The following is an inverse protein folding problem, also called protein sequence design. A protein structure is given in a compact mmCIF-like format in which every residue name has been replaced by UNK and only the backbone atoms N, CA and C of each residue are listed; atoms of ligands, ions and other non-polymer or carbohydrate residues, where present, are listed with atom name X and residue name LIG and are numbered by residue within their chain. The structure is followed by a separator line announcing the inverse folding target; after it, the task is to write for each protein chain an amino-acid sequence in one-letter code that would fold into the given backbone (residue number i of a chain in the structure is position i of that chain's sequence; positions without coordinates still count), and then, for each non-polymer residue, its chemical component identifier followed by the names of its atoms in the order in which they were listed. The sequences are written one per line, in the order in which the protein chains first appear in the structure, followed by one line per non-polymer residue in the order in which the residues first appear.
data_IF_456537180968
#
_entry.id   IF_456537180968
#
_cell.length_a   1.000
_cell.length_b   1.000
_cell.length_c   1.000
_cell.angle_alpha   90.00
_cell.angle_beta   90.00
_cell.angle_gamma   90.00
#
_symmetry.space_group_name_H-M   'P 1'
#
loop_
_entity.id
_entity.type
_entity.pdbx_description
1 polymer ?
#
# COMPACT_ATOMS: atom_id res chain seq x y z
N UNK A 1 -4.52 -6.33 18.52
CA UNK A 1 -5.20 -6.13 17.61
C UNK A 1 -4.45 -5.91 16.13
N UNK A 2 -4.81 -5.71 14.71
CA UNK A 2 -4.40 -5.79 13.78
C UNK A 2 -5.81 -5.51 12.89
N UNK A 3 -6.21 -4.33 12.51
CA UNK A 3 -7.72 -4.80 11.72
C UNK A 3 -7.16 -4.30 10.87
N UNK A 4 -7.65 -5.74 9.71
CA UNK A 4 -7.45 -5.40 7.80
C UNK A 4 -8.89 -5.40 7.39
N UNK A 5 -8.65 -4.05 6.53
CA UNK A 5 -9.98 -3.41 5.95
C UNK A 5 -9.90 -3.26 4.48
N UNK A 6 -10.96 -3.71 3.95
CA UNK A 6 -11.22 -3.54 2.19
C UNK A 6 -12.24 -2.89 1.81
N UNK A 7 -11.52 -1.43 1.12
CA UNK A 7 -12.27 -0.49 0.32
C UNK A 7 -12.89 -1.33 -1.17
N UNK A 8 -14.82 -0.93 -1.00
CA UNK A 8 -15.43 -1.09 -2.01
C UNK A 8 -16.15 -0.10 -2.41
N UNK A 9 -16.51 0.29 -3.68
CA UNK A 9 -17.26 1.59 -3.91
C UNK A 9 -16.70 2.65 -2.96
N UNK A 10 -16.09 2.92 -2.40
CA UNK A 10 -15.33 4.48 -1.58
C UNK A 10 -15.34 3.68 -0.26
N UNK A 11 -16.51 2.71 0.07
CA UNK A 11 -16.49 2.29 2.04
C UNK A 11 -15.65 1.55 2.11
N UNK A 12 -15.11 2.01 3.67
CA UNK A 12 -14.09 0.80 4.22
C UNK A 12 -14.99 -0.29 5.10
N UNK A 13 -15.24 -1.57 4.76
CA UNK A 13 -15.28 -2.23 5.48
C UNK A 13 -13.70 -3.42 6.32
N UNK A 14 -14.52 -3.90 7.23
CA UNK A 14 -13.28 -4.95 8.51
C UNK A 14 -13.16 -6.09 7.70
N UNK A 15 -12.53 -6.72 7.27
CA UNK A 15 -12.27 -7.91 6.82
C UNK A 15 -11.89 -8.83 7.68
N UNK A 16 -10.97 -8.15 8.25
CA UNK A 16 -10.40 -9.80 10.10
C UNK A 16 -9.31 -8.37 10.97
N UNK A 17 -9.44 -8.99 12.03
CA UNK A 17 -9.19 -8.63 13.15
C UNK A 17 -8.19 -9.78 13.71
N UNK A 18 -7.03 -9.75 13.49
CA UNK A 18 -5.96 -10.53 13.75
C UNK A 18 -4.92 -10.24 15.13
N UNK A 19 -4.66 -11.51 15.83
CA UNK A 19 -3.48 -10.55 16.79
C UNK A 19 -2.34 -10.25 16.19
N UNK A 20 -1.77 -9.44 16.94
CA UNK A 20 -0.46 -8.28 16.71
C UNK A 20 0.83 -9.12 17.36
N UNK A 21 0.31 -10.18 18.13
CA UNK A 21 1.57 -11.07 19.31
C UNK A 21 3.00 -11.30 18.25
N UNK A 22 2.86 -11.55 17.10
CA UNK A 22 3.44 -11.90 16.00
C UNK A 22 4.11 -10.77 14.69
N UNK A 23 3.78 -9.68 14.96
CA UNK A 23 3.89 -8.81 13.93
C UNK A 23 5.29 -8.27 14.06
N UNK A 24 5.89 -7.94 13.20
CA UNK A 24 6.99 -7.11 12.81
C UNK A 24 6.79 -5.99 12.30
N UNK A 25 7.30 -4.62 12.80
CA UNK A 25 7.41 -3.78 11.92
C UNK A 25 9.08 -3.53 11.35
N UNK A 26 9.41 -2.99 10.20
CA UNK A 26 10.15 -2.53 9.50
C UNK A 26 10.29 -1.55 9.21
N UNK A 27 11.16 -0.14 9.53
CA UNK A 27 10.77 0.83 9.29
C UNK A 27 12.34 1.70 8.70
N UNK A 28 12.76 1.49 7.21
CA UNK A 28 14.15 2.14 7.23
C UNK A 28 14.19 3.19 6.11
N UNK A 29 14.71 4.25 6.40
CA UNK A 29 14.80 5.39 5.48
C UNK A 29 15.39 4.96 4.34
N UNK A 30 14.36 5.47 3.15
CA UNK A 30 14.45 5.16 1.63
C UNK A 30 15.30 3.58 1.51
N UNK A 31 14.27 2.58 2.57
CA UNK A 31 14.19 1.21 2.42
C UNK A 31 12.98 0.23 2.65
N UNK A 32 13.29 -0.42 3.34
CA UNK A 32 12.14 -0.78 3.76
C UNK A 32 11.33 -0.27 4.74
N UNK A 33 9.43 -0.56 4.40
CA UNK A 33 8.61 -0.15 5.04
C UNK A 33 7.61 -0.64 4.74
N UNK A 34 7.30 -2.35 5.68
CA UNK A 34 6.44 -3.34 5.60
C UNK A 34 6.29 -3.91 7.36
N UNK A 35 4.87 -4.48 7.06
CA UNK A 35 4.73 -4.75 8.38
C UNK A 35 4.46 -6.92 7.85
N UNK A 36 5.77 -7.47 8.90
CA UNK A 36 5.43 -9.00 8.71
C UNK A 36 4.55 -9.35 9.81
N UNK A 37 3.66 -11.09 9.43
CA UNK A 37 2.66 -10.91 10.60
C UNK A 37 2.40 -12.65 9.96
N UNK A 38 2.85 -13.50 11.67
CA UNK A 38 2.48 -14.59 11.29
C UNK A 38 1.27 -15.04 12.19
N UNK A 39 0.02 -15.43 12.01
CA UNK A 39 -1.30 -15.39 12.54
C UNK A 39 -1.85 -16.89 12.36
N UNK A 40 -2.35 -17.37 13.35
CA UNK A 40 -3.16 -18.86 13.57
C UNK A 40 -4.48 -18.59 13.60
N UNK A 41 -5.45 -19.29 12.66
CA UNK A 41 -6.89 -18.83 12.97
C UNK A 41 -7.53 -20.59 12.74
N UNK A 42 -9.03 -20.63 13.27
CA UNK A 42 -9.36 -21.52 13.52
C UNK A 42 -10.41 -21.85 11.94
N UNK A 43 -10.74 -20.55 11.48
CA UNK A 43 -11.48 -20.27 10.65
C UNK A 43 -10.71 -19.55 9.52
N UNK A 44 -10.71 -19.81 8.10
CA UNK A 44 -10.01 -19.37 7.02
C UNK A 44 -10.85 -17.65 6.44
N UNK A 45 -9.40 -16.96 6.62
CA UNK A 45 -10.09 -15.50 6.41
C UNK A 45 -9.83 -15.33 4.75
N UNK A 46 -10.60 -14.22 4.46
CA UNK A 46 -10.71 -14.09 2.67
C UNK A 46 -9.97 -12.50 2.85
N UNK A 47 -8.51 -12.82 2.55
CA UNK A 47 -7.71 -11.99 2.42
C UNK A 47 -7.63 -11.77 1.40
N UNK A 48 -7.05 -10.30 0.40
CA UNK A 48 -6.91 -9.73 -1.20
C UNK A 48 -5.89 -9.21 -1.08
N UNK A 49 -4.96 -9.16 -2.04
CA UNK A 49 -4.31 -8.08 -2.72
C UNK A 49 -5.34 -6.53 -2.66
N UNK A 50 -4.88 -5.95 -1.85
CA UNK A 50 -5.83 -4.38 -1.55
C UNK A 50 -6.01 -3.98 -0.52
N UNK A 51 -6.23 -5.29 0.28
CA UNK A 51 -6.68 -5.23 1.78
C UNK A 51 -5.64 -4.86 2.64
N UNK A 52 -5.87 -3.36 3.39
CA UNK A 52 -4.87 -2.66 4.59
C UNK A 52 -5.29 -2.85 5.71
N UNK A 53 -4.13 -2.56 6.83
CA UNK A 53 -4.26 -2.15 7.48
C UNK A 53 -3.73 -0.28 7.97
N UNK A 54 -4.23 -0.15 9.36
CA UNK A 54 -3.42 1.24 10.01
C UNK A 54 -2.70 0.84 11.43
N UNK A 55 -1.61 0.82 11.00
CA UNK A 55 -0.56 0.95 12.20
C UNK A 55 0.10 2.11 12.29
N UNK A 56 0.54 2.74 13.55
CA UNK A 56 1.51 3.70 13.50
C UNK A 56 1.25 5.10 13.05
N UNK A 57 -0.06 5.46 12.77
CA UNK A 57 -0.31 6.11 11.43
C UNK A 57 -0.36 6.61 10.28
N UNK A 58 0.01 4.78 9.70
CA UNK A 58 0.25 4.92 8.15
C UNK A 58 -0.94 3.70 7.80
N UNK A 59 -0.54 3.61 6.82
CA UNK A 59 -1.11 2.22 6.05
C UNK A 59 -0.36 1.21 5.47
N UNK A 60 -0.78 0.06 5.66
CA UNK A 60 0.17 -0.41 5.36
C UNK A 60 -0.95 -1.78 4.36
N UNK A 61 -0.27 -1.68 3.16
CA UNK A 61 -1.25 -3.08 1.95
C UNK A 61 -0.66 -4.14 1.53
N UNK A 62 -1.67 -5.34 1.23
CA UNK A 62 -1.31 -6.46 0.86
C UNK A 62 -1.17 -6.62 -0.61
N UNK A 63 0.28 -6.38 -1.30
CA UNK A 63 0.78 -6.43 -1.92
C UNK A 63 0.66 -7.53 -2.87
N UNK A 64 0.71 -8.72 -2.31
CA UNK A 64 1.17 -10.60 -2.75
C UNK A 64 -0.04 -11.15 -1.84
N UNK A 65 -0.40 -11.72 -2.86
CA UNK A 65 -1.24 -13.28 -2.08
C UNK A 65 -1.04 -13.53 -1.01
N UNK A 66 -1.68 -13.79 0.25
CA UNK A 66 -1.02 -14.33 1.52
C UNK A 66 -0.69 -15.83 1.58
N UNK A 67 0.77 -15.91 1.98
CA UNK A 67 1.30 -17.42 2.05
C UNK A 67 -0.22 -18.69 3.33
N UNK A 68 -0.78 -19.25 2.73
CA UNK A 68 -1.69 -20.07 3.72
C UNK A 68 -0.87 -21.47 3.65
N UNK A 69 -1.03 -21.92 5.17
CA UNK A 69 -0.86 -23.42 5.50
C UNK A 69 -1.72 -24.07 6.43
N UNK A 70 -2.45 -24.64 6.13
CA UNK A 70 -3.66 -25.13 6.77
C UNK A 70 -2.57 -26.34 7.37
N UNK A 71 -2.33 -26.14 8.71
CA UNK A 71 -2.22 -27.14 9.78
C UNK A 71 -2.93 -28.44 10.14
N UNK A 72 -3.85 -28.08 10.14
CA UNK A 72 -5.12 -28.97 10.52
C UNK A 72 -6.21 -28.95 10.10
N UNK A 73 -7.32 -29.49 10.72
CA UNK A 73 -8.70 -29.27 9.94
C UNK A 73 -9.36 -27.94 10.27
N UNK A 74 -8.85 -27.81 11.46
CA UNK A 74 -9.06 -26.78 12.02
C UNK A 74 -8.14 -25.24 12.70
N UNK A 75 -7.31 -25.43 11.63
CA UNK A 75 -6.09 -24.38 12.02
C UNK A 75 -5.57 -23.80 10.95
N UNK A 76 -5.31 -22.67 10.73
CA UNK A 76 -4.91 -22.07 9.25
C UNK A 76 -3.99 -21.26 9.71
N UNK A 77 -2.67 -21.19 9.25
CA UNK A 77 -1.54 -20.25 9.40
C UNK A 77 -1.81 -19.40 7.74
N UNK A 78 -1.61 -18.35 8.08
CA UNK A 78 -1.11 -16.79 7.44
C UNK A 78 0.10 -16.35 7.68
N UNK A 79 1.07 -16.42 6.64
CA UNK A 79 2.03 -15.45 7.02
C UNK A 79 1.93 -14.47 6.08
N UNK A 80 1.53 -13.16 6.30
CA UNK A 80 1.24 -11.52 6.02
C UNK A 80 2.34 -10.91 5.44
N UNK A 81 2.63 -9.90 4.65
CA UNK A 81 3.63 -9.40 4.43
C UNK A 81 2.67 -8.12 3.63
N UNK A 82 2.24 -6.84 4.67
CA UNK A 82 1.78 -5.51 4.28
C UNK A 82 2.85 -4.51 4.44
N UNK A 83 2.96 -4.12 3.07
CA UNK A 83 3.89 -3.18 2.69
C UNK A 83 3.03 -1.24 2.32
N UNK A 84 4.06 -0.49 2.71
CA UNK A 84 4.04 0.69 2.76
C UNK A 84 3.32 1.48 1.48
N UNK A 85 2.27 2.42 1.17
CA UNK A 85 1.44 2.96 -0.35
C UNK A 85 2.80 3.29 -1.21
N UNK A 86 3.92 3.47 -0.51
CA UNK A 86 5.29 3.95 -1.28
C UNK A 86 5.78 3.03 -2.26
N UNK A 87 5.55 1.47 -2.12
CA UNK A 87 5.41 0.46 -3.13
C UNK A 87 4.87 0.54 -4.22
N UNK A 88 3.51 1.23 -4.05
CA UNK A 88 2.42 1.16 -5.34
C UNK A 88 2.97 1.79 -6.25
N UNK A 89 4.08 2.94 -5.63
CA UNK A 89 5.00 3.92 -7.05
C UNK A 89 5.36 3.03 -8.06
N UNK A 90 6.04 2.35 -7.52
CA UNK A 90 6.63 1.08 -8.54
C UNK A 90 6.10 0.43 -9.57
N UNK A 91 4.55 0.46 -9.56
CA UNK A 91 3.68 0.22 -10.59
C UNK A 91 3.52 1.29 -11.49
N UNK A 92 3.99 2.61 -10.99
CA UNK A 92 3.80 3.61 -11.87
C UNK A 92 4.44 3.75 -13.57
N UNK A 93 3.69 3.83 -14.19
CA UNK A 93 4.81 4.25 -15.61
C UNK A 93 4.56 6.22 -15.55
N UNK A 94 5.70 6.47 -15.66
CA UNK A 94 5.87 7.83 -15.81
C UNK A 94 5.60 8.26 -17.15
N UNK A 95 5.23 8.74 -17.95
CA UNK A 95 4.66 9.31 -19.33
C UNK A 95 4.66 11.05 -19.22
N UNK A 96 4.86 11.52 -20.72
CA UNK A 96 4.34 12.92 -20.75
C UNK A 96 3.14 13.50 -20.68
N UNK A 97 2.18 14.52 -20.35
CA UNK A 97 1.37 14.59 -19.91
C UNK A 97 0.60 15.13 -21.95
N UNK A 98 1.42 15.30 -22.73
CA UNK A 98 1.35 16.04 -24.23
C UNK A 98 0.48 14.63 -24.88
N UNK A 99 1.71 13.91 -24.97
CA UNK A 99 1.47 12.75 -25.93
C UNK A 99 1.70 11.44 -25.15
N UNK A 100 1.72 11.25 -24.29
CA UNK A 100 1.52 10.05 -23.38
C UNK A 100 2.95 9.43 -23.65
N UNK A 101 4.06 9.50 -24.23
CA UNK A 101 5.44 9.51 -23.95
C UNK A 101 6.11 8.79 -23.07
N UNK A 102 6.53 7.64 -22.82
CA UNK A 102 7.16 7.06 -22.06
C UNK A 102 8.70 7.35 -21.91
N UNK A 103 9.60 8.37 -22.86
CA UNK A 103 10.37 8.86 -23.35
C UNK A 103 9.92 10.19 -23.89
N UNK A 104 10.70 11.15 -23.30
CA UNK A 104 10.72 12.08 -22.94
C UNK A 104 11.59 13.33 -22.49
N UNK A 105 11.46 14.17 -22.57
CA UNK A 105 12.63 15.45 -22.34
C UNK A 105 11.29 16.83 -21.31
N UNK A 106 11.77 16.80 -20.54
CA UNK A 106 11.13 17.84 -19.66
C UNK A 106 11.91 19.28 -19.46
N UNK A 107 11.58 19.91 -19.48
CA UNK A 107 12.34 21.62 -18.82
C UNK A 107 11.26 22.54 -18.25
N UNK A 108 11.60 22.87 -17.39
CA UNK A 108 10.85 24.12 -16.40
C UNK A 108 11.31 24.59 -15.62
N UNK A 109 10.14 24.45 -14.62
CA UNK A 109 10.56 25.24 -12.68
C UNK A 109 10.55 24.23 -12.04
N UNK A 110 11.08 23.77 -11.00
CA UNK A 110 10.97 22.79 -10.21
C UNK A 110 9.15 21.99 -9.93
N UNK A 111 8.41 23.32 -9.62
CA UNK A 111 7.05 22.99 -9.81
C UNK A 111 6.30 22.36 -11.22
N UNK A 112 6.76 22.31 -12.19
CA UNK A 112 6.60 21.45 -13.54
C UNK A 112 7.07 20.27 -13.31
N UNK A 113 8.15 19.99 -12.84
CA UNK A 113 8.40 18.46 -12.34
C UNK A 113 7.79 17.74 -11.23
N UNK A 114 7.32 18.73 -10.46
CA UNK A 114 6.70 18.15 -9.16
C UNK A 114 4.91 17.58 -9.70
N UNK A 115 4.19 18.48 -10.53
CA UNK A 115 2.81 18.94 -11.09
C UNK A 115 2.75 17.38 -12.15
N UNK A 116 3.95 17.08 -12.78
CA UNK A 116 3.82 16.48 -14.00
C UNK A 116 3.84 14.69 -13.05
N UNK A 117 4.96 14.69 -11.97
CA UNK A 117 5.13 13.54 -10.76
C UNK A 117 3.49 13.08 -10.58
N UNK A 118 2.79 13.98 -9.52
CA UNK A 118 1.66 13.79 -9.47
C UNK A 118 0.25 13.49 -10.16
N UNK A 119 0.52 14.06 -11.24
CA UNK A 119 -0.38 14.03 -12.76
C UNK A 119 0.07 12.51 -12.67
N UNK A 120 1.42 11.75 -13.19
CA UNK A 120 1.36 10.01 -13.54
C UNK A 120 1.20 9.36 -11.96
N UNK A 121 1.21 9.50 -10.46
CA UNK A 121 0.88 8.98 -9.61
C UNK A 121 -0.76 8.96 -9.61
N UNK A 122 -1.16 9.76 -9.60
CA UNK A 122 -2.26 9.64 -9.49
C UNK A 122 -3.62 9.87 -10.88
N UNK A 123 -2.75 9.07 -11.60
CA UNK A 123 -3.70 8.80 -13.14
C UNK A 123 -4.37 7.74 -12.92
N UNK A 124 -4.08 7.28 -12.31
CA UNK A 124 -5.10 5.60 -11.99
C UNK A 124 -6.28 6.14 -10.62
N UNK A 125 -6.87 6.29 -10.67
CA UNK A 125 -7.98 7.18 -9.42
C UNK A 125 -7.75 6.18 -8.09
N UNK A 126 -6.87 7.41 -7.63
CA UNK A 126 -6.32 6.98 -6.48
C UNK A 126 -7.57 8.06 -5.19
N UNK A 127 -8.12 7.79 -4.10
CA UNK A 127 -8.97 8.53 -3.63
C UNK A 127 -8.41 8.13 -1.97
N UNK A 128 -7.47 9.28 -0.67
CA UNK A 128 -6.99 10.42 -1.56
C UNK A 128 -6.18 10.55 -2.73
N UNK A 129 -5.66 10.99 -3.61
CA UNK A 129 -4.61 11.01 -4.20
C UNK A 129 -3.33 11.44 -3.46
N UNK A 130 -2.57 11.79 -4.56
CA UNK A 130 -0.99 12.18 -3.65
C UNK A 130 -1.05 13.10 -3.97
N UNK A 131 -0.61 13.95 -2.48
CA UNK A 131 -0.29 15.94 -2.74
C UNK A 131 1.22 16.02 -2.69
N UNK A 132 1.54 17.21 -3.00
CA UNK A 132 2.97 17.96 -2.50
C UNK A 132 2.79 18.15 -1.35
N UNK A 133 3.42 18.40 -0.52
CA UNK A 133 3.72 19.25 0.48
C UNK A 133 5.43 19.97 0.62
N UNK A 134 5.57 21.28 1.10
CA UNK A 134 6.55 21.55 1.22
C UNK A 134 6.82 22.27 2.53
N UNK A 135 7.88 22.47 3.43
CA UNK A 135 7.58 23.05 4.57
C UNK A 135 8.26 24.79 3.98
N UNK A 136 8.31 25.26 3.33
CA UNK A 136 8.70 26.74 2.53
C UNK A 136 7.15 26.93 2.37
N UNK A 137 6.97 28.50 3.14
CA UNK A 137 5.76 29.30 2.24
C UNK A 137 6.43 30.15 1.16
N UNK A 138 5.87 29.45 0.01
CA UNK A 138 6.40 29.87 -1.06
C UNK A 138 5.34 31.07 -1.71
#
# INVERSE_FOLDING_TARGET
MIEIYRKINKEETLVASVPDDNATLERTLMGADEVTLSVTVSEPLDLRVGDYARLEGSSYMINRTPDLVKASAVEFRYDLVLESPLYNLLDKIYISDVQGLSRFSLSGTLNDFVELLLMNINREDFDPGWTWATDKDD
#
